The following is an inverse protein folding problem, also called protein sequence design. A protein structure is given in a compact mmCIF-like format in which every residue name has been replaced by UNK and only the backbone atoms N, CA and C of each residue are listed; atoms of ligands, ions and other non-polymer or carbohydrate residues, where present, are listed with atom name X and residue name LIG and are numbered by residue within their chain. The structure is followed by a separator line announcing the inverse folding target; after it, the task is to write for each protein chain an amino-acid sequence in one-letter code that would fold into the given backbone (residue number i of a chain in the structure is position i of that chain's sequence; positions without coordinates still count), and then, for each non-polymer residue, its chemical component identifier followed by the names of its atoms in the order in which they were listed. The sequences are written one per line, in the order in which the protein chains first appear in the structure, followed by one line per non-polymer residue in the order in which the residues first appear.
data_IF_820366608141
#
_entry.id   IF_820366608141
#
_cell.length_a   1.000
_cell.length_b   1.000
_cell.length_c   1.000
_cell.angle_alpha   90.00
_cell.angle_beta   90.00
_cell.angle_gamma   90.00
#
_symmetry.space_group_name_H-M   'P 1'
#
loop_
_entity.id
_entity.type
_entity.pdbx_description
1 polymer ?
#
# COMPACT_ATOMS: atom_id res chain seq x y z
N UNK A 1 34.41 -0.97 -17.37
CA UNK A 1 33.50 -0.12 -16.07
C UNK A 1 32.01 -0.14 -16.18
N UNK A 2 31.78 -0.85 -14.70
CA UNK A 2 30.39 -1.25 -14.70
C UNK A 2 29.63 -0.12 -13.74
N UNK A 3 28.70 0.41 -14.14
CA UNK A 3 27.39 1.13 -13.19
C UNK A 3 26.69 0.69 -12.94
N UNK A 4 26.18 0.12 -11.28
CA UNK A 4 24.61 -0.20 -11.11
C UNK A 4 23.94 0.82 -10.29
N UNK A 5 22.61 0.88 -10.99
CA UNK A 5 21.42 1.32 -10.34
C UNK A 5 20.78 0.47 -9.67
N UNK A 6 20.07 0.70 -8.88
CA UNK A 6 19.31 0.14 -7.58
C UNK A 6 18.10 1.11 -7.60
N UNK A 7 16.96 0.22 -7.44
CA UNK A 7 16.39 0.67 -6.71
C UNK A 7 16.13 0.86 -5.15
N UNK A 8 15.80 2.01 -4.74
CA UNK A 8 16.50 1.78 -3.20
C UNK A 8 15.15 1.04 -2.48
N UNK A 9 15.53 -0.56 -2.02
CA UNK A 9 14.75 -0.44 -1.07
C UNK A 9 15.37 0.10 -0.17
N UNK A 10 14.19 0.62 1.29
CA UNK A 10 14.82 1.08 2.36
C UNK A 10 15.66 -0.23 3.23
N UNK A 11 16.69 0.29 2.94
CA UNK A 11 17.84 -0.68 4.22
C UNK A 11 19.31 -1.35 3.27
N UNK A 12 19.24 -0.83 2.18
CA UNK A 12 20.18 -1.58 1.06
C UNK A 12 21.26 -0.69 0.89
N UNK A 13 22.32 -0.90 1.83
CA UNK A 13 23.74 0.07 1.87
C UNK A 13 24.94 -0.59 0.90
N UNK A 14 25.25 -1.58 0.23
CA UNK A 14 25.59 -2.23 -0.41
C UNK A 14 25.24 -3.04 -1.04
N UNK A 15 26.51 -3.24 -2.50
CA UNK A 15 26.17 -4.43 -3.55
C UNK A 15 28.02 -5.20 -3.32
N UNK A 16 27.64 -6.62 -2.93
CA UNK A 16 28.85 -7.32 -2.78
C UNK A 16 28.66 -8.36 -4.25
N UNK A 17 30.22 -7.39 -4.99
CA UNK A 17 29.77 -8.16 -6.08
C UNK A 17 31.28 -9.60 -6.44
N UNK A 18 30.93 -10.70 -6.52
CA UNK A 18 32.06 -11.77 -6.45
C UNK A 18 31.84 -12.54 -8.18
N UNK A 19 33.20 -13.02 -8.24
CA UNK A 19 33.08 -13.85 -9.53
C UNK A 19 32.83 -15.16 -9.85
N UNK A 20 31.35 -15.28 -10.11
CA UNK A 20 30.83 -17.14 -10.03
C UNK A 20 31.81 -17.62 -11.13
N UNK A 21 32.01 -18.44 -9.94
CA UNK A 21 33.65 -19.93 -10.17
C UNK A 21 34.67 -19.44 -9.86
N UNK A 22 34.74 -18.35 -9.51
CA UNK A 22 35.75 -18.11 -8.76
C UNK A 22 36.13 -17.39 -7.43
N UNK A 23 37.75 -17.11 -7.62
CA UNK A 23 37.61 -16.03 -5.68
C UNK A 23 37.66 -14.59 -6.00
N UNK A 24 37.48 -13.88 -6.86
CA UNK A 24 37.68 -12.68 -6.75
C UNK A 24 36.30 -11.92 -6.82
N UNK A 25 36.42 -10.98 -5.26
CA UNK A 25 35.13 -10.13 -5.27
C UNK A 25 35.42 -8.74 -4.79
N UNK A 26 34.83 -8.03 -4.91
CA UNK A 26 34.77 -6.43 -4.49
C UNK A 26 33.42 -5.92 -4.17
N UNK A 27 33.09 -5.15 -3.48
CA UNK A 27 32.11 -3.95 -2.64
C UNK A 27 31.86 -2.99 -3.36
N UNK A 28 30.53 -2.59 -3.89
CA UNK A 28 29.95 -1.70 -4.29
C UNK A 28 29.49 -0.54 -3.22
N UNK A 29 29.86 0.75 -2.69
CA UNK A 29 29.21 1.27 -2.10
C UNK A 29 28.07 2.42 -2.93
N UNK A 30 27.13 2.42 -2.47
CA UNK A 30 26.03 3.02 -2.89
C UNK A 30 26.16 4.76 -2.42
N UNK A 31 26.73 5.67 -2.98
CA UNK A 31 26.82 7.09 -2.91
C UNK A 31 26.41 7.91 -3.39
N UNK A 32 25.64 7.63 -4.62
CA UNK A 32 25.01 8.39 -5.51
C UNK A 32 23.58 8.33 -5.92
N UNK A 33 22.50 8.83 -5.41
CA UNK A 33 21.21 9.03 -5.73
C UNK A 33 20.92 9.82 -6.98
N UNK A 34 19.87 8.87 -8.24
CA UNK A 34 19.66 9.48 -8.96
C UNK A 34 18.29 9.17 -8.93
N UNK A 35 17.25 10.21 -9.27
CA UNK A 35 16.01 10.41 -8.71
C UNK A 35 14.81 10.18 -10.29
N UNK A 36 13.73 9.14 -10.37
CA UNK A 36 13.35 8.85 -11.43
C UNK A 36 11.98 9.51 -11.14
N UNK A 37 11.90 10.72 -11.40
CA UNK A 37 10.55 11.56 -11.42
C UNK A 37 9.48 10.70 -11.93
N UNK A 38 9.23 10.28 -13.23
CA UNK A 38 8.53 9.92 -14.00
C UNK A 38 8.01 8.69 -13.27
N UNK A 39 8.47 8.00 -12.92
CA UNK A 39 8.38 6.81 -11.85
C UNK A 39 8.47 6.99 -10.70
N UNK A 40 8.71 8.12 -10.45
CA UNK A 40 8.73 8.15 -8.49
C UNK A 40 9.57 7.41 -7.97
N UNK A 41 10.33 6.92 -8.41
CA UNK A 41 11.80 6.03 -7.91
C UNK A 41 13.13 6.57 -8.17
N UNK A 42 14.00 6.37 -6.82
CA UNK A 42 14.87 7.02 -6.55
C UNK A 42 16.46 5.63 -6.60
N UNK A 43 17.07 5.64 -7.55
CA UNK A 43 18.02 5.17 -7.59
C UNK A 43 19.09 5.35 -7.09
N UNK A 44 19.86 4.00 -7.15
CA UNK A 44 21.14 4.52 -6.06
C UNK A 44 22.00 3.64 -6.85
N UNK A 45 22.84 4.95 -7.02
CA UNK A 45 24.10 4.62 -7.70
C UNK A 45 25.41 4.15 -7.28
N UNK A 46 26.26 3.43 -7.76
CA UNK A 46 27.71 2.99 -7.45
C UNK A 46 28.69 2.51 -8.65
N UNK A 47 29.63 2.83 -9.12
CA UNK A 47 30.41 2.12 -10.13
C UNK A 47 31.51 1.31 -9.41
N UNK A 48 31.34 -0.03 -10.37
CA UNK A 48 32.96 -0.59 -10.09
C UNK A 48 33.58 -1.01 -11.50
N UNK A 49 34.71 -1.21 -11.34
CA UNK A 49 35.55 -2.38 -12.20
C UNK A 49 36.00 -3.35 -11.91
N UNK A 50 35.55 -4.89 -12.44
CA UNK A 50 35.60 -5.78 -12.32
C UNK A 50 36.67 -6.66 -13.59
N UNK A 51 38.13 -7.44 -13.05
CA UNK A 51 39.04 -8.36 -14.32
C UNK A 51 38.38 -9.35 -14.59
N UNK A 52 36.85 -9.81 -14.27
CA UNK A 52 35.93 -10.94 -14.45
C UNK A 52 34.81 -10.62 -15.22
N UNK A 53 33.85 -11.77 -16.23
CA UNK A 53 33.15 -11.15 -16.62
C UNK A 53 31.84 -11.82 -16.58
N UNK A 54 32.44 -13.12 -15.42
CA UNK A 54 30.80 -13.78 -14.91
C UNK A 54 30.52 -13.21 -13.20
N UNK A 55 29.39 -12.75 -13.04
CA UNK A 55 29.46 -11.96 -12.03
C UNK A 55 28.10 -12.87 -10.93
N UNK A 56 28.16 -12.30 -9.56
CA UNK A 56 27.02 -12.81 -8.59
C UNK A 56 27.14 -11.79 -7.96
N UNK A 57 25.97 -10.88 -7.79
CA UNK A 57 25.41 -9.75 -7.27
C UNK A 57 24.65 -9.71 -5.91
N UNK A 58 25.12 -9.70 -4.57
CA UNK A 58 24.12 -9.63 -3.62
C UNK A 58 23.79 -8.91 -2.82
N UNK A 59 22.65 -7.87 -2.65
CA UNK A 59 22.52 -6.53 -1.95
C UNK A 59 22.56 -6.39 -0.70
N UNK A 60 22.62 -5.88 0.35
CA UNK A 60 23.20 -6.06 1.73
C UNK A 60 22.42 -5.10 2.69
N UNK A 61 21.32 -4.68 3.09
CA UNK A 61 20.97 -3.55 4.23
C UNK A 61 22.05 -2.90 4.83
N UNK A 62 23.62 -3.54 5.34
CA UNK A 62 24.78 -3.63 5.97
C UNK A 62 25.72 -3.43 5.37
N UNK A 63 26.31 -2.69 5.02
CA UNK A 63 27.88 -2.11 4.30
C UNK A 63 28.42 -2.55 5.00
N UNK A 64 29.09 -4.02 3.87
CA UNK A 64 30.45 -4.19 4.75
C UNK A 64 29.87 -5.85 5.42
N UNK A 65 28.61 -6.08 5.63
CA UNK A 65 28.90 -7.24 6.76
C UNK A 65 27.51 -7.83 6.20
N UNK A 66 27.64 -9.03 6.65
CA UNK A 66 26.55 -10.40 6.19
C UNK A 66 25.36 -10.96 7.46
N UNK A 67 25.63 -9.55 8.68
CA UNK A 67 24.78 -9.72 9.80
C UNK A 67 23.45 -9.03 9.77
N UNK A 68 23.34 -8.71 8.66
CA UNK A 68 21.64 -8.21 8.27
C UNK A 68 21.19 -9.23 7.39
N UNK A 69 20.04 -7.96 6.57
CA UNK A 69 19.45 -8.50 5.10
C UNK A 69 20.25 -8.40 4.24
N UNK A 70 20.19 -9.78 3.18
CA UNK A 70 20.66 -9.74 2.06
C UNK A 70 19.44 -10.38 1.06
N UNK A 71 19.83 -10.23 -0.32
CA UNK A 71 19.29 -10.26 -1.36
C UNK A 71 20.15 -11.84 -2.05
N UNK A 72 18.81 -12.55 -2.52
CA UNK A 72 19.82 -14.18 -3.17
C UNK A 72 20.89 -13.38 -3.80
N UNK A 73 21.79 -14.09 -4.61
CA UNK A 73 22.60 -14.51 -5.41
C UNK A 73 21.85 -14.24 -6.86
N UNK A 74 22.31 -13.03 -7.56
CA UNK A 74 22.06 -12.45 -8.84
C UNK A 74 23.04 -12.90 -9.86
N UNK A 75 22.57 -13.64 -10.57
CA UNK A 75 23.98 -13.94 -11.43
C UNK A 75 23.85 -13.31 -13.08
N UNK A 76 24.69 -12.79 -13.40
CA UNK A 76 24.75 -12.27 -14.68
C UNK A 76 25.95 -11.84 -15.37
N UNK A 77 26.57 -12.71 -16.88
CA UNK A 77 27.59 -12.81 -17.38
C UNK A 77 27.45 -11.30 -18.55
N UNK A 78 28.98 -10.62 -18.64
CA UNK A 78 29.02 -9.68 -19.52
C UNK A 78 29.63 -10.53 -21.29
N UNK A 79 29.23 -9.82 -21.76
CA UNK A 79 29.83 -10.26 -23.17
C UNK A 79 31.19 -9.89 -23.07
N UNK A 80 32.22 -10.76 -23.67
CA UNK A 80 33.56 -10.73 -23.76
C UNK A 80 34.01 -9.20 -24.59
N UNK A 81 33.21 -9.01 -25.21
CA UNK A 81 33.66 -8.37 -26.16
C UNK A 81 32.84 -6.43 -25.69
N UNK A 82 32.25 -6.99 -25.08
CA UNK A 82 31.79 -5.55 -24.11
C UNK A 82 32.78 -4.88 -22.68
N UNK A 83 33.49 -3.48 -23.17
CA UNK A 83 34.50 -2.87 -22.43
C UNK A 83 33.73 -2.11 -21.16
N UNK A 84 32.25 -2.60 -21.26
CA UNK A 84 31.95 -1.45 -19.90
C UNK A 84 30.13 -1.86 -19.92
N UNK A 85 29.40 -2.27 -19.32
CA UNK A 85 27.91 -2.63 -19.04
C UNK A 85 27.09 -1.68 -17.57
N UNK A 86 26.25 -0.87 -18.32
CA UNK A 86 25.22 -0.47 -16.93
C UNK A 86 24.51 -1.35 -16.37
N UNK A 87 24.25 -1.91 -15.40
CA UNK A 87 23.06 -2.97 -14.76
C UNK A 87 22.25 -2.00 -13.88
N UNK A 88 21.23 -2.35 -14.64
CA UNK A 88 19.75 -2.17 -13.55
C UNK A 88 19.41 -3.18 -12.92
N UNK A 89 19.38 -2.92 -11.97
CA UNK A 89 19.28 -3.82 -10.42
C UNK A 89 18.09 -3.39 -10.10
N UNK A 90 16.61 -4.70 -9.59
CA UNK A 90 15.79 -4.67 -8.42
C UNK A 90 15.98 -5.72 -7.95
N UNK A 91 15.97 -5.07 -6.37
CA UNK A 91 16.14 -6.02 -5.04
C UNK A 91 15.32 -7.55 -5.48
N UNK A 92 15.94 -9.03 -5.65
CA UNK A 92 14.83 -10.25 -5.91
C UNK A 92 14.68 -10.38 -7.13
N UNK A 93 15.51 -9.76 -8.39
CA UNK A 93 15.54 -9.80 -9.71
C UNK A 93 16.71 -9.92 -10.47
N UNK A 94 16.82 -10.63 -11.25
CA UNK A 94 18.43 -10.94 -12.23
C UNK A 94 18.26 -9.44 -13.00
N UNK A 95 19.88 -8.79 -12.43
CA UNK A 95 19.85 -7.63 -13.22
C UNK A 95 19.83 -7.38 -14.77
N UNK A 96 19.80 -6.56 -15.58
CA UNK A 96 19.17 -6.21 -16.66
C UNK A 96 19.71 -5.09 -17.08
N UNK A 97 20.20 -5.22 -18.62
CA UNK A 97 21.04 -4.23 -18.99
C UNK A 97 20.45 -2.71 -19.39
N UNK A 98 18.75 -3.03 -19.67
CA UNK A 98 17.66 -1.97 -20.02
C UNK A 98 17.16 -1.25 -18.70
N UNK A 99 16.93 0.38 -18.54
CA UNK A 99 16.27 0.83 -17.40
C UNK A 99 14.62 -0.16 -17.76
N UNK A 100 14.62 -0.94 -16.44
CA UNK A 100 13.38 -1.34 -15.82
C UNK A 100 12.28 -0.11 -16.37
N UNK A 101 11.27 -0.83 -16.30
CA UNK A 101 9.83 0.27 -16.43
C UNK A 101 9.41 -0.01 -15.22
N UNK A 102 9.31 0.64 -14.22
CA UNK A 102 8.96 0.36 -13.19
C UNK A 102 7.65 1.14 -12.93
N UNK A 103 6.47 0.76 -12.96
CA UNK A 103 4.84 1.16 -12.68
C UNK A 103 4.79 1.19 -11.25
N UNK A 104 4.87 2.54 -10.93
CA UNK A 104 4.29 2.80 -9.93
C UNK A 104 2.93 2.06 -9.17
N UNK A 105 2.85 1.27 -8.81
CA UNK A 105 1.65 0.78 -8.46
C UNK A 105 1.14 1.92 -6.88
N UNK A 106 0.44 2.17 -6.90
CA UNK A 106 -0.54 3.51 -6.43
C UNK A 106 -0.71 1.90 -4.86
N UNK A 107 0.17 2.14 -3.81
CA UNK A 107 -0.90 1.45 -2.72
C UNK A 107 -2.61 1.46 -2.65
N UNK A 108 -2.81 0.44 -2.42
CA UNK A 108 -4.01 -0.03 -1.77
C UNK A 108 -4.13 0.54 0.03
N UNK A 109 -4.79 1.04 0.24
CA UNK A 109 -4.56 1.50 1.79
C UNK A 109 -5.59 0.25 2.88
N UNK A 110 -5.05 -0.15 4.06
CA UNK A 110 -5.90 -0.68 4.79
C UNK A 110 -6.31 0.08 6.06
N UNK A 111 -7.61 0.41 6.30
CA UNK A 111 -7.86 1.91 7.45
C UNK A 111 -8.52 1.12 8.62
N UNK A 112 -7.64 1.18 9.79
CA UNK A 112 -8.64 0.29 10.81
C UNK A 112 -8.73 1.42 12.04
N UNK A 113 -10.19 1.47 12.58
CA UNK A 113 -10.79 2.11 13.86
C UNK A 113 -10.68 1.05 14.56
N UNK A 114 -9.55 1.62 15.78
CA UNK A 114 -9.71 0.60 17.33
C UNK A 114 -9.96 1.11 18.76
N UNK A 115 -11.30 0.43 19.28
CA UNK A 115 -11.74 1.09 20.37
C UNK A 115 -10.96 0.62 21.18
N UNK A 116 -10.56 1.68 22.57
CA UNK A 116 -9.94 1.23 23.57
C UNK A 116 -10.21 2.06 24.88
N UNK A 117 -10.96 2.15 25.60
CA UNK A 117 -11.15 2.93 27.05
C UNK A 117 -9.98 3.58 28.27
N UNK A 118 -9.44 2.45 27.96
CA UNK A 118 -8.48 2.08 29.24
C UNK A 118 -6.81 2.74 28.59
N UNK A 119 -6.62 3.19 27.19
CA UNK A 119 -5.36 3.64 26.90
C UNK A 119 -4.88 5.19 26.98
N UNK A 120 -4.30 5.48 27.61
CA UNK A 120 -3.77 6.84 27.59
C UNK A 120 -2.60 7.24 26.64
N UNK A 121 -1.90 6.49 26.32
CA UNK A 121 -1.37 6.59 25.04
C UNK A 121 -1.26 5.70 24.29
N UNK A 122 -0.54 6.49 22.51
CA UNK A 122 -0.93 6.04 21.42
C UNK A 122 -0.63 4.47 21.23
N UNK A 123 -1.56 3.30 21.34
CA UNK A 123 -1.21 1.93 20.77
C UNK A 123 -0.68 2.03 19.23
N UNK A 124 0.15 0.81 18.99
CA UNK A 124 1.27 1.17 17.79
C UNK A 124 0.91 -0.43 16.77
N UNK A 125 0.71 -0.15 15.86
CA UNK A 125 0.18 -1.15 14.64
C UNK A 125 1.63 -1.99 13.81
N UNK A 126 1.82 -2.80 14.28
CA UNK A 126 2.65 -4.06 13.84
C UNK A 126 2.21 -4.91 12.37
N UNK A 127 2.70 -4.64 11.02
CA UNK A 127 2.42 -6.03 9.95
C UNK A 127 3.43 -6.51 9.67
N UNK A 128 3.10 -7.68 9.04
CA UNK A 128 4.25 -8.59 8.01
C UNK A 128 3.68 -9.06 7.03
N UNK A 129 2.52 -8.65 6.21
CA UNK A 129 1.83 -9.41 5.02
C UNK A 129 1.51 -7.94 4.56
N UNK A 130 1.79 -6.73 4.43
CA UNK A 130 1.36 -5.64 3.70
C UNK A 130 2.45 -5.41 2.52
N UNK A 131 3.13 -5.90 2.52
CA UNK A 131 4.08 -6.50 1.13
C UNK A 131 5.09 -5.18 1.36
N UNK A 132 5.33 -4.43 2.60
CA UNK A 132 6.38 -2.75 2.71
C UNK A 132 6.95 -3.68 4.14
N UNK A 133 8.35 -3.11 4.05
CA UNK A 133 9.02 -3.23 5.18
C UNK A 133 7.61 -3.22 6.55
N UNK A 134 7.89 -3.97 7.16
CA UNK A 134 7.35 -3.77 8.57
C UNK A 134 8.42 -3.14 9.78
N UNK A 135 7.19 -2.29 9.91
CA UNK A 135 7.86 -1.16 11.26
C UNK A 135 6.42 -0.89 11.62
N UNK A 136 6.68 -0.84 13.32
CA UNK A 136 5.75 0.20 14.17
C UNK A 136 5.47 1.54 13.59
N UNK A 137 3.71 1.35 13.54
CA UNK A 137 3.63 2.67 12.91
C UNK A 137 2.37 3.12 14.47
N UNK A 138 2.11 4.61 14.66
CA UNK A 138 1.28 4.71 15.65
C UNK A 138 0.13 4.78 15.19
N UNK A 139 -1.13 4.83 16.26
CA UNK A 139 -1.96 5.28 15.90
C UNK A 139 -2.45 6.75 16.02
N UNK A 140 -3.53 6.69 15.64
CA UNK A 140 -3.55 8.44 15.77
C UNK A 140 -4.79 8.35 16.52
N UNK A 141 -4.89 9.67 17.28
CA UNK A 141 -6.50 9.66 18.43
C UNK A 141 -7.31 10.18 17.27
N UNK A 142 -8.56 9.40 17.39
CA UNK A 142 -9.91 9.52 16.79
C UNK A 142 -10.99 9.99 18.08
N UNK A 143 -10.63 10.69 19.10
CA UNK A 143 -11.76 10.77 20.35
C UNK A 143 -11.17 9.63 21.59
N UNK A 144 -11.72 10.51 22.47
CA UNK A 144 -11.91 9.48 23.64
C UNK A 144 -11.86 7.79 23.23
N UNK A 145 -10.86 6.83 23.65
CA UNK A 145 -11.03 5.71 23.82
C UNK A 145 -10.99 5.14 22.53
N UNK A 146 -10.79 5.49 21.39
CA UNK A 146 -10.76 5.63 19.88
C UNK A 146 -9.76 6.18 19.17
N UNK A 147 -8.88 5.32 18.22
CA UNK A 147 -8.14 5.37 17.49
C UNK A 147 -7.84 4.72 16.21
N UNK A 148 -7.26 5.79 15.33
CA UNK A 148 -7.14 4.98 13.82
C UNK A 148 -5.51 4.80 13.14
N UNK A 149 -5.83 4.30 12.36
CA UNK A 149 -4.54 4.09 11.69
C UNK A 149 -4.83 4.05 10.41
N UNK A 150 -3.77 4.39 9.07
CA UNK A 150 -3.79 4.38 7.56
C UNK A 150 -2.70 3.54 7.37
N UNK A 151 -2.62 2.30 6.80
CA UNK A 151 -1.98 1.64 6.41
C UNK A 151 -1.45 1.40 4.97
N UNK A 152 -0.56 1.74 3.89
CA UNK A 152 0.04 1.28 2.55
C UNK A 152 -0.29 -0.26 3.23
N UNK A 153 -0.54 -0.68 1.51
CA UNK A 153 -1.07 -2.30 1.14
C UNK A 153 -0.37 -2.30 -0.11
N UNK A 154 0.47 -3.24 -0.84
CA UNK A 154 0.60 -3.72 -2.20
C UNK A 154 -0.36 -4.15 -2.72
N UNK A 155 -0.32 -4.19 -3.99
CA UNK A 155 -1.77 -4.30 -4.96
C UNK A 155 -1.87 -6.04 -4.32
N UNK A 156 -0.74 -7.28 -4.34
CA UNK A 156 -0.61 -8.34 -4.33
C UNK A 156 -1.15 -8.65 -3.00
N UNK A 157 -1.43 -7.87 -2.07
CA UNK A 157 -2.04 -8.44 -0.92
C UNK A 157 -3.23 -8.88 -1.09
N UNK A 158 -3.52 -9.91 -0.52
CA UNK A 158 -4.78 -10.51 -0.08
C UNK A 158 -5.49 -10.70 1.29
N UNK A 159 -4.33 -10.41 2.57
CA UNK A 159 -4.73 -10.49 3.90
C UNK A 159 -3.82 -9.82 4.63
N UNK A 160 -4.04 -8.35 5.51
CA UNK A 160 -3.42 -7.95 6.40
C UNK A 160 -3.47 -8.77 7.50
N UNK A 161 -2.03 -9.44 7.88
CA UNK A 161 -1.71 -9.77 9.27
C UNK A 161 -1.15 -8.83 10.29
N UNK A 162 -1.54 -8.74 11.42
CA UNK A 162 -1.00 -7.51 12.55
C UNK A 162 -1.33 -7.86 13.77
N UNK A 163 -0.68 -7.04 14.63
CA UNK A 163 -1.00 -7.12 15.84
C UNK A 163 -1.07 -5.55 16.89
N UNK A 164 -1.50 -5.31 17.48
CA UNK A 164 -1.36 -3.78 18.06
C UNK A 164 -0.80 -4.21 19.51
N UNK A 165 0.34 -3.34 19.65
CA UNK A 165 1.11 -2.79 20.99
C UNK A 165 0.27 -2.01 21.38
N UNK A 166 -0.23 -2.40 22.53
CA UNK A 166 -0.54 -1.30 23.45
C UNK A 166 0.75 -1.07 24.32
N UNK A 167 1.40 -1.22 24.62
CA UNK A 167 3.04 -1.06 24.75
C UNK A 167 4.06 -2.10 24.16
N UNK A 168 4.96 -1.02 23.90
CA UNK A 168 6.17 -1.69 22.67
C UNK A 168 7.49 -1.24 23.29
N UNK A 169 7.35 -0.54 24.34
CA UNK A 169 8.80 -0.26 25.20
C UNK A 169 9.87 -1.60 25.67
N UNK A 170 9.26 -2.35 25.71
CA UNK A 170 9.87 -3.75 26.48
C UNK A 170 10.25 -4.65 25.78
N UNK A 171 11.26 -5.30 25.79
CA UNK A 171 11.40 -6.42 24.66
C UNK A 171 10.47 -7.62 24.53
N UNK A 172 9.78 -7.52 25.32
CA UNK A 172 7.80 -8.43 25.08
C UNK A 172 7.20 -7.47 24.98
N UNK A 173 6.17 -7.13 23.48
CA UNK A 173 5.35 -5.91 23.86
C UNK A 173 4.12 -6.55 24.25
N UNK A 174 3.81 -5.45 25.50
CA UNK A 174 1.93 -5.93 25.99
C UNK A 174 1.00 -5.39 24.81
N UNK A 175 0.51 -6.92 24.03
CA UNK A 175 -0.58 -6.86 22.90
C UNK A 175 -2.20 -6.70 23.00
N UNK A 176 -2.32 -6.26 22.50
CA UNK A 176 -4.08 -6.63 22.28
C UNK A 176 -4.16 -8.26 21.85
N UNK A 177 -4.64 -8.73 22.81
CA UNK A 177 -4.94 -10.32 22.42
C UNK A 177 -3.35 -10.97 21.49
N UNK A 178 -3.78 -12.05 20.49
CA UNK A 178 -3.08 -12.23 19.67
C UNK A 178 -2.58 -11.69 18.33
N UNK A 179 -2.52 -12.54 17.13
CA UNK A 179 -2.05 -11.96 15.89
C UNK A 179 -3.47 -12.03 15.22
N UNK A 180 -4.10 -11.21 14.96
CA UNK A 180 -5.54 -10.80 13.66
C UNK A 180 -5.09 -11.11 12.64
N UNK A 181 -6.03 -11.01 11.72
CA UNK A 181 -5.91 -11.56 10.24
C UNK A 181 -7.17 -10.89 9.63
N UNK A 182 -7.22 -10.36 9.08
CA UNK A 182 -8.17 -9.65 7.72
C UNK A 182 -7.90 -9.83 6.67
N UNK A 183 -9.13 -9.99 6.02
CA UNK A 183 -8.74 -10.09 4.19
C UNK A 183 -9.11 -8.81 3.29
N UNK A 184 -8.41 -8.87 2.44
CA UNK A 184 -7.83 -8.00 1.57
C UNK A 184 -8.53 -7.87 0.24
N UNK A 185 -9.42 -7.61 -0.20
CA UNK A 185 -10.33 -8.38 -1.52
C UNK A 185 -9.42 -7.60 -2.73
N UNK A 186 -8.82 -8.10 -3.68
CA UNK A 186 -8.35 -7.57 -4.69
C UNK A 186 -9.34 -6.39 -5.36
N UNK A 187 -10.46 -6.50 -5.27
CA UNK A 187 -11.58 -5.02 -6.03
C UNK A 187 -11.55 -3.95 -5.08
N UNK A 188 -11.00 -4.36 -3.80
CA UNK A 188 -11.28 -3.07 -3.23
C UNK A 188 -9.73 -2.24 -2.67
N UNK A 189 -10.03 -0.85 -3.44
CA UNK A 189 -8.72 0.08 -3.37
C UNK A 189 -8.34 0.45 -1.82
N UNK A 190 -9.53 0.82 -1.22
CA UNK A 190 -9.39 0.94 0.51
C UNK A 190 -10.32 -0.12 1.14
N UNK A 191 -9.44 -0.51 2.21
CA UNK A 191 -10.35 -1.46 3.38
C UNK A 191 -10.57 -1.30 4.35
N UNK A 192 -11.82 -0.76 4.82
CA UNK A 192 -11.75 -0.21 6.07
C UNK A 192 -12.25 -1.37 7.23
N UNK A 193 -11.65 -1.45 8.13
CA UNK A 193 -12.07 -2.54 9.50
C UNK A 193 -12.34 -1.54 10.70
N UNK A 194 -13.08 -2.57 11.73
CA UNK A 194 -13.02 -1.74 13.20
C UNK A 194 -12.83 -2.94 14.14
N UNK A 195 -12.45 -2.76 14.80
CA UNK A 195 -11.98 -3.83 16.35
C UNK A 195 -12.12 -2.55 17.50
N UNK A 196 -12.17 -3.87 18.88
CA UNK A 196 -12.51 -3.58 19.84
C UNK A 196 -11.43 -4.03 20.52
N UNK A 197 -11.16 -3.47 22.16
CA UNK A 197 -10.16 -4.17 22.86
C UNK A 197 -10.50 -5.44 22.80
N UNK A 198 -9.63 -6.96 22.98
CA UNK A 198 -9.63 -8.28 22.92
C UNK A 198 -10.70 -8.84 22.18
N UNK A 199 -11.14 -8.31 21.21
CA UNK A 199 -11.94 -8.84 20.03
C UNK A 199 -11.43 -9.28 18.27
N UNK A 200 -11.72 -9.47 17.46
CA UNK A 200 -11.14 -9.81 16.36
C UNK A 200 -11.71 -9.23 15.45
N UNK A 201 -10.88 -8.20 14.37
CA UNK A 201 -11.39 -7.54 13.42
C UNK A 201 -12.42 -7.55 12.77
N UNK A 202 -13.29 -6.83 12.35
CA UNK A 202 -14.23 -6.69 11.83
C UNK A 202 -14.09 -5.34 10.00
N UNK A 203 -14.64 -6.22 9.50
CA UNK A 203 -14.60 -5.70 7.60
C UNK A 203 -15.71 -5.03 7.88
N UNK A 204 -15.47 -3.62 7.26
CA UNK A 204 -16.42 -2.56 7.23
C UNK A 204 -17.09 -3.12 5.64
N UNK A 205 -18.23 -2.32 5.78
CA UNK A 205 -19.06 -2.91 4.02
C UNK A 205 -17.83 -2.03 3.09
N UNK A 206 -17.96 -3.20 2.22
CA UNK A 206 -16.63 -3.41 0.84
C UNK A 206 -17.90 -1.85 0.05
N UNK A 207 -17.23 -1.16 -0.56
CA UNK A 207 -17.30 -0.23 -1.48
C UNK A 207 -16.84 -0.35 -3.22
N UNK A 208 -17.89 -1.23 -3.81
CA UNK A 208 -17.26 -1.87 -4.93
C UNK A 208 -19.01 -1.63 -5.74
N UNK A 209 -19.56 -1.20 -5.60
CA UNK A 209 -20.69 -0.60 -6.71
C UNK A 209 -21.42 0.97 -6.02
N UNK A 210 -21.93 1.15 -7.08
CA UNK A 210 -22.68 2.44 -6.95
C UNK A 210 -23.82 2.70 -6.22
N UNK A 211 -24.74 1.20 -6.56
CA UNK A 211 -26.15 1.33 -5.81
C UNK A 211 -26.15 0.10 -5.77
N UNK A 212 -27.64 -0.60 -5.40
CA UNK A 212 -28.15 -1.53 -5.21
C UNK A 212 -29.52 -1.62 -5.30
N UNK A 213 -30.47 -2.47 -6.52
CA UNK A 213 -31.57 -2.36 -6.18
C UNK A 213 -31.90 -3.63 -5.23
N UNK A 214 -33.29 -2.82 -4.56
CA UNK A 214 -33.94 -3.56 -3.59
C UNK A 214 -35.37 -3.83 -3.79
N UNK A 215 -35.80 -5.07 -4.60
CA UNK A 215 -36.98 -5.18 -5.13
C UNK A 215 -38.02 -5.55 -4.40
N UNK A 216 -37.95 -5.74 -3.07
CA UNK A 216 -38.38 -5.91 -1.63
C UNK A 216 -38.97 -5.02 -1.18
N UNK A 217 -38.00 -4.03 -1.39
CA UNK A 217 -38.46 -2.91 -0.64
C UNK A 217 -39.05 -1.46 -1.40
N UNK A 218 -39.17 -1.63 -2.49
CA UNK A 218 -39.39 -1.01 -3.85
C UNK A 218 -38.45 0.31 -3.79
N UNK A 219 -37.28 0.16 -4.04
CA UNK A 219 -36.20 1.07 -3.47
C UNK A 219 -34.91 0.44 -4.21
N UNK A 220 -34.50 2.07 -5.18
CA UNK A 220 -32.64 1.72 -4.87
C UNK A 220 -31.64 2.31 -3.76
N UNK A 221 -31.08 1.52 -3.44
CA UNK A 221 -30.07 2.50 -2.57
C UNK A 221 -28.71 3.09 -3.47
N UNK A 222 -28.44 4.23 -3.42
CA UNK A 222 -27.40 4.56 -4.15
C UNK A 222 -25.91 5.09 -3.00
N UNK A 223 -25.00 4.90 -3.57
CA UNK A 223 -23.70 4.69 -2.58
C UNK A 223 -22.59 5.21 -3.61
N UNK A 224 -21.77 6.37 -2.27
CA UNK A 224 -20.70 7.04 -3.50
C UNK A 224 -19.69 7.64 -2.26
N UNK A 225 -18.58 7.08 -2.59
CA UNK A 225 -17.39 6.70 -1.59
C UNK A 225 -16.06 7.76 -2.63
N UNK A 226 -15.26 8.93 -2.45
CA UNK A 226 -14.20 8.78 -2.79
C UNK A 226 -13.03 8.44 -1.75
N UNK A 227 -12.20 7.50 -2.38
CA UNK A 227 -11.05 6.94 -1.42
C UNK A 227 -9.93 7.58 -1.48
N UNK A 228 -9.93 8.50 -2.31
CA UNK A 228 -8.54 9.77 -1.92
C UNK A 228 -8.71 10.66 -0.68
N UNK A 229 -10.71 10.77 -1.02
CA UNK A 229 -11.05 11.64 0.29
C UNK A 229 -10.76 11.23 1.38
N UNK A 230 -11.39 10.09 1.53
CA UNK A 230 -11.36 8.97 2.73
C UNK A 230 -9.69 8.64 2.98
N UNK A 231 -8.85 8.37 2.24
CA UNK A 231 -7.45 8.45 2.71
C UNK A 231 -6.82 9.56 3.66
N UNK A 232 -7.25 11.08 3.33
CA UNK A 232 -6.59 11.99 3.52
C UNK A 232 -7.72 12.66 4.56
N UNK A 233 -8.96 11.86 4.81
CA UNK A 233 -9.70 12.20 5.87
C UNK A 233 -10.64 13.31 5.65
N UNK A 234 -10.88 13.45 4.47
CA UNK A 234 -11.37 14.67 3.96
C UNK A 234 -13.15 14.27 3.65
N UNK A 235 -13.59 12.79 3.82
CA UNK A 235 -14.64 12.39 2.60
C UNK A 235 -15.83 12.97 3.58
N UNK A 236 -15.64 13.05 5.06
CA UNK A 236 -17.00 13.55 5.85
C UNK A 236 -17.53 14.76 5.73
N UNK A 237 -16.59 15.37 4.80
CA UNK A 237 -16.62 17.34 4.87
C UNK A 237 -17.42 17.38 3.52
N UNK A 238 -17.04 16.66 2.87
CA UNK A 238 -17.64 16.63 1.51
C UNK A 238 -19.17 16.89 1.46
N UNK A 239 -19.79 17.52 0.60
CA UNK A 239 -21.26 17.63 0.01
C UNK A 239 -21.62 16.64 -1.35
N UNK A 240 -22.42 16.06 -1.34
CA UNK A 240 -22.49 14.89 -2.23
C UNK A 240 -23.94 14.58 -2.39
N UNK A 241 -24.37 14.80 -3.44
CA UNK A 241 -25.87 14.62 -3.76
C UNK A 241 -25.95 13.71 -5.01
N UNK A 242 -27.12 12.87 -5.14
CA UNK A 242 -27.32 12.07 -6.31
C UNK A 242 -28.20 12.64 -7.18
N UNK A 243 -27.99 13.00 -8.22
CA UNK A 243 -28.70 13.10 -9.74
C UNK A 243 -29.73 12.09 -9.96
N UNK A 244 -31.00 11.75 -10.13
CA UNK A 244 -31.68 11.03 -10.73
C UNK A 244 -32.69 11.50 -11.37
N UNK A 245 -32.28 10.98 -12.60
CA UNK A 245 -33.82 11.53 -13.71
C UNK A 245 -33.73 12.94 -13.74
N UNK A 246 -32.58 14.03 -13.30
CA UNK A 246 -32.38 15.51 -13.59
C UNK A 246 -32.68 16.05 -12.26
N UNK A 247 -33.31 15.24 -11.19
CA UNK A 247 -33.79 15.49 -9.54
C UNK A 247 -32.11 15.30 -8.89
N UNK A 248 -31.79 16.18 -8.13
CA UNK A 248 -30.77 16.21 -6.96
C UNK A 248 -31.51 15.85 -6.12
N UNK A 249 -30.98 14.95 -5.26
CA UNK A 249 -31.08 14.56 -3.80
C UNK A 249 -29.08 14.39 -2.98
N UNK A 250 -29.87 14.96 -2.03
CA UNK A 250 -29.14 15.24 -0.90
C UNK A 250 -28.47 13.74 -0.25
N UNK A 251 -27.04 13.21 -0.43
CA UNK A 251 -26.77 11.92 0.11
C UNK A 251 -26.20 12.36 1.45
N UNK A 252 -26.60 11.24 2.78
CA UNK A 252 -26.17 11.50 3.99
C UNK A 252 -25.01 10.27 3.90
N UNK A 253 -23.93 11.02 4.86
CA UNK A 253 -22.61 10.19 5.11
C UNK A 253 -22.79 9.40 6.73
N UNK A 254 -22.35 8.37 6.09
CA UNK A 254 -22.77 6.93 6.56
C UNK A 254 -21.16 6.87 7.74
N UNK A 255 -21.08 6.97 8.57
CA UNK A 255 -19.79 6.86 9.39
C UNK A 255 -19.09 5.42 9.47
N UNK A 256 -20.01 4.42 9.54
CA UNK A 256 -19.90 3.10 9.79
C UNK A 256 -19.57 2.68 8.65
N UNK A 257 -20.27 2.85 7.30
CA UNK A 257 -19.61 2.55 6.32
C UNK A 257 -18.49 3.30 5.30
N UNK A 258 -18.19 4.32 5.58
CA UNK A 258 -17.46 5.11 5.36
C UNK A 258 -17.73 5.61 3.61
N UNK A 259 -18.66 5.90 3.82
CA UNK A 259 -19.34 6.29 2.35
C UNK A 259 -20.95 7.65 2.90
N UNK A 260 -21.40 8.05 1.47
CA UNK A 260 -22.44 8.26 1.21
C UNK A 260 -23.40 7.39 1.01
N UNK A 261 -24.53 7.51 1.72
CA UNK A 261 -25.85 7.21 0.70
C UNK A 261 -26.84 7.93 0.73
N UNK A 262 -27.63 7.26 -0.55
CA UNK A 262 -29.56 7.10 -0.23
C UNK A 262 -30.29 6.75 -0.65
N UNK A 263 -31.57 6.47 -0.10
CA UNK A 263 -32.28 5.82 -0.29
C UNK A 263 -33.35 6.44 -1.33
N UNK A 264 -33.56 6.13 -2.44
CA UNK A 264 -34.79 6.53 -3.33
C UNK A 264 -35.95 5.00 -3.54
N UNK A 265 -37.04 5.56 -2.72
CA UNK A 265 -38.39 4.62 -1.95
C UNK A 265 -39.27 4.63 -3.49
N UNK A 266 -38.80 4.84 -4.60
CA UNK A 266 -39.46 4.17 -5.84
C UNK A 266 -38.65 3.39 -6.98
N UNK A 267 -39.13 2.27 -7.22
CA UNK A 267 -39.18 1.37 -8.55
C UNK A 267 -39.83 1.69 -9.29
N UNK A 268 -39.44 2.69 -10.57
CA UNK A 268 -40.22 2.71 -11.35
C UNK A 268 -40.43 1.87 -12.67
N UNK A 269 -41.13 1.47 -13.50
CA UNK A 269 -40.96 0.88 -14.98
C UNK A 269 -39.90 1.14 -15.52
N UNK A 270 -39.21 0.64 -16.41
CA UNK A 270 -38.25 2.13 -17.46
C UNK A 270 -36.64 2.14 -17.10
N UNK A 271 -36.13 2.96 -17.65
CA UNK A 271 -34.66 3.08 -16.71
C UNK A 271 -34.23 4.44 -16.03
N UNK A 272 -33.43 4.62 -14.94
CA UNK A 272 -33.67 5.58 -14.05
C UNK A 272 -31.97 5.37 -14.37
N UNK A 273 -31.97 6.95 -14.54
CA UNK A 273 -30.71 7.83 -15.22
C UNK A 273 -30.43 7.98 -13.80
N UNK A 274 -28.78 7.87 -13.91
CA UNK A 274 -28.62 8.41 -12.19
C UNK A 274 -27.13 9.13 -12.92
N UNK A 275 -26.02 10.18 -11.78
CA UNK A 275 -25.02 10.82 -11.33
C UNK A 275 -24.91 11.34 -10.16
N UNK A 276 -23.85 11.39 -9.50
CA UNK A 276 -23.75 11.95 -8.36
C UNK A 276 -22.61 13.21 -9.10
N UNK A 277 -23.16 14.54 -7.93
CA UNK A 277 -22.77 15.45 -7.92
C UNK A 277 -21.55 15.54 -6.25
N UNK A 278 -20.74 16.11 -6.99
CA UNK A 278 -19.60 16.42 -5.77
C UNK A 278 -19.14 17.66 -5.49
N UNK A 279 -19.52 18.94 -4.75
CA UNK A 279 -19.81 20.16 -4.84
C UNK A 279 -20.48 20.47 -6.07
N UNK A 280 -20.09 21.10 -6.57
CA UNK A 280 -20.24 21.68 -8.62
C UNK A 280 -19.97 21.09 -9.27
N UNK A 281 -19.42 19.84 -9.28
CA UNK A 281 -19.38 18.84 -10.20
C UNK A 281 -19.79 17.79 -10.70
N UNK A 282 -20.51 17.13 -11.38
CA UNK A 282 -21.10 16.10 -11.90
C UNK A 282 -20.12 14.92 -12.05
N UNK A 283 -20.11 13.68 -11.65
CA UNK A 283 -19.58 12.27 -11.84
C UNK A 283 -20.47 11.72 -11.94
N UNK A 284 -19.86 10.73 -13.24
CA UNK A 284 -20.40 9.13 -13.64
C UNK A 284 -20.19 8.22 -12.59
N UNK A 285 -20.75 7.39 -12.72
CA UNK A 285 -20.95 5.95 -11.52
C UNK A 285 -19.50 5.20 -12.41
N UNK A 286 -17.96 5.26 -11.78
CA UNK A 286 -17.07 4.01 -11.72
C UNK A 286 -17.64 2.93 -12.04
N UNK A 287 -18.91 2.00 -10.97
CA UNK A 287 -19.01 0.75 -11.20
C UNK A 287 -20.57 0.62 -11.99
N UNK A 288 -20.55 1.70 -12.95
CA UNK A 288 -22.09 1.36 -13.44
C UNK A 288 -21.16 1.47 -14.86
N UNK A 289 -20.87 1.16 -15.62
CA UNK A 289 -21.14 0.50 -17.10
C UNK A 289 -22.24 0.79 -18.48
#
# INVERSE_FOLDING_TARGET
MYSQDLEMKPGVSDIYIFENGGDNNTTVILDKTVEDVDNGVTWVQGTVTVPFNSLGIIARDKAGSWDGGKDKDQLYTIDENTSGVTLWYVYGKTPVTEKPTITKEDPRYFYLEYENDTLTTNPEFYSWTTGFAAELKKFESAGAGKWKIKVPVKSSCTKVDFVIALDSSGKDWVKDGGDHSIAFPEDQNVVCANMKQGEEPVLGAPYNKGYEVLPKENKIAFYYRDDNALIDDKLADMKVSVDINGTEYEMTYNAGNKRFEYNYNKLESGCTYYRYKVGDEYILDKYND
#
